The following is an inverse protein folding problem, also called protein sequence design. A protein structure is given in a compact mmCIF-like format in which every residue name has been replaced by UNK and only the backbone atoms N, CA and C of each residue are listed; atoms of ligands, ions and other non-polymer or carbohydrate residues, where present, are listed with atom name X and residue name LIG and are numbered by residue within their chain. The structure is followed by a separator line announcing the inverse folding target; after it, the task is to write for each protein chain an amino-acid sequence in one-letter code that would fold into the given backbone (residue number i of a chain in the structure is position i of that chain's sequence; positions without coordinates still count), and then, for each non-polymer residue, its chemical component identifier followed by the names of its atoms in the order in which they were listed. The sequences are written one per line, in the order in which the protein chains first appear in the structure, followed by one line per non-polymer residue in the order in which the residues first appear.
data_IF_789868597489
#
_entry.id   IF_789868597489
#
_cell.length_a   1.000
_cell.length_b   1.000
_cell.length_c   1.000
_cell.angle_alpha   90.00
_cell.angle_beta   90.00
_cell.angle_gamma   90.00
#
_symmetry.space_group_name_H-M   'P 1'
#
loop_
_entity.id
_entity.type
_entity.pdbx_description
1 polymer ?
#
# COMPACT_ATOMS: atom_id res chain seq x y z
N UNK A 1 -16.56 -4.72 4.80
CA UNK A 1 -17.34 -5.84 3.61
C UNK A 1 -18.25 -6.15 4.29
N UNK A 2 -19.29 -6.50 3.68
CA UNK A 2 -20.44 -7.38 4.37
C UNK A 2 -20.84 -8.52 3.56
N UNK A 3 -20.63 -9.69 4.68
CA UNK A 3 -20.78 -10.97 4.23
C UNK A 3 -22.05 -11.28 3.63
N UNK A 4 -22.13 -12.09 2.65
CA UNK A 4 -23.38 -12.13 1.73
C UNK A 4 -24.61 -13.12 2.87
N UNK A 5 -25.63 -12.88 2.80
CA UNK A 5 -26.68 -13.62 3.43
C UNK A 5 -26.40 -15.29 2.97
N UNK A 6 -25.80 -15.30 1.23
CA UNK A 6 -25.81 -17.00 1.30
C UNK A 6 -24.39 -17.68 1.37
N UNK A 7 -23.61 -16.81 2.20
CA UNK A 7 -22.80 -17.71 3.13
C UNK A 7 -22.43 -18.45 4.06
N UNK A 8 -23.53 -18.96 4.39
CA UNK A 8 -24.51 -20.10 5.16
C UNK A 8 -25.52 -20.08 5.22
N UNK A 9 -26.55 -21.43 5.09
CA UNK A 9 -27.50 -21.72 5.60
C UNK A 9 -28.25 -20.72 6.94
N UNK A 10 -27.23 -21.15 7.89
CA UNK A 10 -27.76 -20.25 9.42
C UNK A 10 -27.48 -18.95 9.45
N UNK A 11 -26.70 -18.19 8.90
CA UNK A 11 -26.49 -17.23 8.74
C UNK A 11 -27.93 -16.45 7.94
N UNK A 12 -28.37 -16.74 6.82
CA UNK A 12 -29.50 -16.29 6.13
C UNK A 12 -30.67 -16.53 7.15
N UNK A 13 -31.02 -17.67 7.94
CA UNK A 13 -31.82 -17.96 9.17
C UNK A 13 -32.22 -16.85 9.99
N UNK A 14 -30.76 -16.53 10.57
CA UNK A 14 -30.68 -15.80 11.54
C UNK A 14 -31.03 -14.27 11.09
N UNK A 15 -30.59 -13.75 9.64
CA UNK A 15 -30.68 -12.08 9.17
C UNK A 15 -32.42 -12.06 8.72
N UNK A 16 -33.19 -13.75 8.09
CA UNK A 16 -34.43 -13.21 8.03
C UNK A 16 -35.23 -13.42 9.34
N UNK A 17 -34.88 -14.26 10.43
CA UNK A 17 -35.61 -13.86 11.65
C UNK A 17 -35.63 -12.15 12.16
N UNK A 18 -34.13 -11.78 11.81
CA UNK A 18 -34.01 -10.30 12.51
C UNK A 18 -34.77 -9.38 11.85
N UNK A 19 -34.82 -9.53 10.23
CA UNK A 19 -35.73 -8.69 9.24
C UNK A 19 -37.51 -8.72 9.92
N UNK A 20 -37.83 -10.07 9.96
CA UNK A 20 -39.27 -10.56 10.19
C UNK A 20 -39.36 -9.74 11.56
N UNK A 21 -38.46 -10.14 12.94
CA UNK A 21 -38.56 -9.07 14.36
C UNK A 21 -38.85 -7.24 14.23
N UNK A 22 -37.99 -7.20 13.15
CA UNK A 22 -37.52 -5.97 13.04
C UNK A 22 -39.11 -4.97 12.09
N UNK A 23 -39.79 -5.88 11.28
CA UNK A 23 -40.67 -5.58 10.72
C UNK A 23 -42.16 -5.27 11.76
N UNK A 24 -42.00 -6.31 12.71
CA UNK A 24 -43.25 -6.00 13.82
C UNK A 24 -42.49 -5.36 14.49
N UNK A 25 -41.79 -4.85 15.05
CA UNK A 25 -41.43 -3.67 15.81
C UNK A 25 -41.78 -2.68 15.03
N UNK A 26 -41.56 -2.58 13.77
CA UNK A 26 -41.97 -1.16 13.43
C UNK A 26 -43.63 -0.80 13.19
N UNK A 27 -43.95 -2.31 12.27
CA UNK A 27 -45.65 -2.54 12.44
C UNK A 27 -46.43 -2.01 13.71
N UNK A 28 -45.68 -2.57 14.88
CA UNK A 28 -46.16 -1.88 16.75
C UNK A 28 -45.88 -0.55 16.41
N UNK A 29 -44.79 0.40 16.53
CA UNK A 29 -44.36 1.27 16.56
C UNK A 29 -45.33 2.43 15.71
N UNK A 30 -45.73 1.62 14.98
CA UNK A 30 -46.19 2.82 13.40
C UNK A 30 -47.54 3.15 14.59
N UNK A 31 -48.39 2.35 15.11
CA UNK A 31 -49.51 2.44 15.96
C UNK A 31 -49.56 3.30 16.87
N UNK A 32 -48.50 3.70 17.43
CA UNK A 32 -48.16 5.07 18.38
C UNK A 32 -48.03 6.29 17.66
N UNK A 33 -47.44 6.19 16.17
CA UNK A 33 -46.53 7.06 15.60
C UNK A 33 -47.91 7.55 14.73
N UNK A 34 -48.83 6.88 14.39
CA UNK A 34 -49.96 7.64 13.33
C UNK A 34 -51.31 7.17 14.07
N UNK A 35 -51.49 6.90 15.50
CA UNK A 35 -52.81 6.77 15.74
C UNK A 35 -52.89 7.71 17.34
N UNK A 36 -53.69 7.64 18.30
CA UNK A 36 -54.14 8.35 19.29
C UNK A 36 -52.89 8.42 19.61
N UNK A 37 -51.50 8.04 20.24
CA UNK A 37 -50.47 8.55 20.85
C UNK A 37 -49.74 9.16 20.21
N UNK A 38 -49.80 9.69 18.73
CA UNK A 38 -48.84 10.91 18.11
C UNK A 38 -48.83 11.74 18.60
N UNK A 39 -49.96 12.32 20.04
CA UNK A 39 -49.90 13.90 20.79
C UNK A 39 -48.96 13.58 22.15
N UNK A 40 -48.95 12.03 22.15
CA UNK A 40 -47.62 12.25 22.77
C UNK A 40 -45.91 12.23 22.40
N UNK A 41 -45.73 12.13 21.48
CA UNK A 41 -44.30 12.08 20.53
C UNK A 41 -44.43 13.74 20.45
N UNK A 42 -42.68 14.03 20.57
CA UNK A 42 -42.15 15.08 20.13
C UNK A 42 -41.82 15.05 18.53
N UNK A 43 -41.87 14.13 17.52
CA UNK A 43 -41.60 13.72 16.57
C UNK A 43 -42.56 12.25 16.03
N UNK A 44 -43.05 12.33 15.25
CA UNK A 44 -43.70 11.31 14.49
C UNK A 44 -43.30 10.29 13.94
N UNK A 45 -41.90 9.63 14.45
CA UNK A 45 -40.62 8.76 13.57
C UNK A 45 -41.14 7.36 15.08
N UNK A 46 -40.04 6.79 14.25
CA UNK A 46 -39.10 5.43 14.66
C UNK A 46 -38.47 5.42 14.58
N UNK A 47 -37.48 5.29 16.04
CA UNK A 47 -35.91 5.66 16.07
C UNK A 47 -35.17 4.68 16.75
N UNK A 48 -33.76 4.83 16.39
CA UNK A 48 -33.41 3.82 17.35
C UNK A 48 -32.08 4.26 18.09
N UNK A 49 -32.07 3.82 19.63
CA UNK A 49 -31.06 3.97 20.25
C UNK A 49 -30.69 3.04 21.19
N UNK A 50 -29.18 2.51 21.57
CA UNK A 50 -28.72 1.19 21.46
C UNK A 50 -29.11 0.11 21.04
N UNK A 51 -29.25 0.20 19.90
CA UNK A 51 -29.28 -0.61 18.96
C UNK A 51 -30.96 -1.19 18.92
N UNK A 52 -31.86 -0.51 19.82
CA UNK A 52 -33.62 -0.87 20.12
C UNK A 52 -34.08 -0.04 19.63
N UNK A 53 -35.32 -0.36 19.17
CA UNK A 53 -36.17 0.38 18.28
C UNK A 53 -36.82 1.56 19.53
N UNK A 54 -37.45 2.17 18.84
CA UNK A 54 -38.12 3.13 20.60
C UNK A 54 -38.77 4.61 19.64
N UNK A 55 -39.75 5.28 20.39
CA UNK A 55 -40.64 6.11 20.15
C UNK A 55 -39.92 7.85 21.07
N UNK A 56 -39.55 8.79 20.48
CA UNK A 56 -39.21 9.97 20.68
C UNK A 56 -40.79 10.70 21.80
N UNK A 57 -40.56 10.47 22.84
CA UNK A 57 -41.94 10.83 23.51
C UNK A 57 -41.53 12.47 24.70
N UNK A 58 -42.48 13.29 24.42
CA UNK A 58 -42.08 14.45 25.04
C UNK A 58 -42.38 14.43 26.94
N UNK A 59 -41.50 14.93 27.45
CA UNK A 59 -40.98 14.44 28.83
C UNK A 59 -42.01 14.54 29.79
N UNK A 60 -43.09 15.50 29.34
CA UNK A 60 -44.18 15.98 30.45
C UNK A 60 -45.21 14.38 30.37
N UNK A 61 -45.19 13.81 29.31
CA UNK A 61 -46.10 12.78 28.73
C UNK A 61 -45.48 11.18 29.07
N UNK A 62 -44.86 11.32 29.75
CA UNK A 62 -43.53 10.17 30.22
C UNK A 62 -44.48 8.56 30.75
N UNK A 63 -45.43 9.49 31.47
CA UNK A 63 -46.70 8.17 32.05
C UNK A 63 -47.58 7.90 31.23
N UNK A 64 -47.88 8.31 29.99
CA UNK A 64 -49.02 8.04 29.07
C UNK A 64 -48.50 6.72 28.47
N UNK A 65 -47.12 6.61 28.22
CA UNK A 65 -46.67 5.32 26.99
C UNK A 65 -45.80 4.53 28.63
N UNK A 66 -46.26 3.59 28.65
CA UNK A 66 -45.42 2.49 29.53
C UNK A 66 -44.16 1.57 28.85
N UNK A 67 -42.98 2.05 29.00
CA UNK A 67 -41.86 1.12 28.60
C UNK A 67 -41.23 1.57 29.32
N UNK A 68 -39.82 0.96 28.54
CA UNK A 68 -38.18 1.84 29.19
C UNK A 68 -37.82 2.72 28.84
N UNK A 69 -37.34 3.57 29.66
CA UNK A 69 -36.33 4.98 29.14
C UNK A 69 -35.33 4.45 28.84
N UNK A 70 -34.65 4.91 27.88
CA UNK A 70 -33.14 4.37 27.38
C UNK A 70 -32.46 5.71 27.26
N UNK A 71 -32.52 6.72 26.65
CA UNK A 71 -32.40 8.52 26.76
C UNK A 71 -32.89 9.31 26.97
N UNK A 72 -32.39 10.32 27.72
CA UNK A 72 -33.01 11.63 26.91
C UNK A 72 -32.51 12.33 26.38
N UNK A 73 -33.36 13.47 25.42
CA UNK A 73 -32.27 14.24 24.41
C UNK A 73 -31.18 15.04 25.33
N UNK A 74 -30.81 15.83 24.70
CA UNK A 74 -29.27 16.86 25.38
C UNK A 74 -30.25 18.08 26.19
N UNK A 75 -31.69 17.80 25.64
CA UNK A 75 -31.81 19.45 26.26
C UNK A 75 -33.13 18.93 27.57
N UNK A 76 -33.24 17.79 27.50
CA UNK A 76 -34.28 16.77 28.45
C UNK A 76 -35.74 17.14 28.14
N UNK A 77 -36.10 17.75 26.85
CA UNK A 77 -37.51 17.73 26.30
C UNK A 77 -37.88 16.63 25.52
N UNK A 78 -37.28 15.56 25.55
CA UNK A 78 -37.68 14.52 24.92
C UNK A 78 -36.64 13.22 25.71
N UNK A 79 -37.25 11.99 25.79
CA UNK A 79 -37.32 10.88 26.28
C UNK A 79 -37.40 9.62 25.64
N UNK A 80 -36.54 8.85 25.03
CA UNK A 80 -36.22 7.49 23.70
C UNK A 80 -37.30 6.93 24.75
N UNK A 81 -38.37 6.25 24.10
CA UNK A 81 -39.13 5.29 25.21
C UNK A 81 -39.21 3.66 24.30
N UNK A 82 -38.74 2.93 25.12
CA UNK A 82 -39.26 1.58 24.54
C UNK A 82 -40.15 0.93 24.87
N UNK A 83 -41.45 1.10 24.36
CA UNK A 83 -43.16 0.63 24.66
C UNK A 83 -42.37 -0.85 25.24
N UNK A 84 -43.80 -1.18 25.87
CA UNK A 84 -43.38 -2.76 26.67
C UNK A 84 -43.78 -3.66 25.59
N UNK A 85 -45.05 -3.15 24.88
CA UNK A 85 -45.14 -3.82 23.43
C UNK A 85 -43.68 -4.39 22.57
N UNK A 86 -42.91 -3.96 22.63
CA UNK A 86 -41.67 -4.17 21.87
C UNK A 86 -40.57 -4.63 22.49
N UNK A 87 -40.80 -4.75 23.64
CA UNK A 87 -39.12 -4.80 25.14
C UNK A 87 -39.08 -6.18 24.08
N UNK A 88 -39.79 -7.40 24.30
CA UNK A 88 -39.23 -8.74 23.85
C UNK A 88 -38.40 -9.12 22.43
N UNK A 89 -39.81 -8.23 21.17
CA UNK A 89 -38.67 -8.62 20.43
C UNK A 89 -37.49 -7.87 19.97
N UNK A 90 -37.05 -6.36 20.43
CA UNK A 90 -36.12 -5.90 20.82
C UNK A 90 -35.03 -6.51 21.26
N UNK A 91 -35.41 -7.58 22.48
CA UNK A 91 -34.65 -8.33 23.23
C UNK A 91 -34.43 -9.91 22.21
N UNK A 92 -35.46 -9.71 21.32
CA UNK A 92 -35.29 -11.39 20.40
C UNK A 92 -33.86 -10.96 19.26
N UNK A 93 -34.49 -9.51 19.01
CA UNK A 93 -33.20 -8.69 17.73
C UNK A 93 -31.31 -8.81 18.50
N UNK A 94 -31.79 -8.63 19.65
CA UNK A 94 -30.62 -8.52 20.34
C UNK A 94 -29.19 -10.05 20.12
N UNK A 95 -30.12 -11.24 21.08
CA UNK A 95 -29.94 -12.18 20.91
C UNK A 95 -29.75 -12.91 19.63
N UNK A 96 -30.27 -12.17 18.04
CA UNK A 96 -29.89 -13.14 16.94
C UNK A 96 -28.93 -12.10 16.15
N UNK A 97 -28.90 -10.99 17.00
CA UNK A 97 -27.13 -10.56 16.29
C UNK A 97 -25.91 -10.75 16.95
N UNK A 98 -26.40 -11.11 18.11
CA UNK A 98 -25.13 -12.09 19.23
C UNK A 98 -24.85 -13.50 18.20
N UNK A 99 -25.93 -13.84 18.12
CA UNK A 99 -25.42 -15.22 17.20
C UNK A 99 -25.19 -15.09 15.69
N UNK A 100 -25.67 -13.98 14.77
CA UNK A 100 -25.29 -13.23 13.70
C UNK A 100 -23.44 -13.41 13.33
N UNK A 101 -22.75 -12.29 14.98
CA UNK A 101 -21.76 -12.13 14.93
C UNK A 101 -20.66 -13.44 15.01
N UNK A 102 -21.11 -14.33 16.00
CA UNK A 102 -20.73 -15.33 16.15
C UNK A 102 -20.53 -16.46 15.21
N UNK A 103 -21.78 -16.67 13.99
CA UNK A 103 -22.16 -17.55 12.89
C UNK A 103 -21.27 -16.86 11.99
N UNK A 104 -20.88 -15.44 11.78
CA UNK A 104 -19.93 -14.60 11.07
C UNK A 104 -18.37 -15.25 11.38
N UNK A 105 -18.30 -15.10 12.78
CA UNK A 105 -16.63 -15.17 13.43
C UNK A 105 -16.51 -16.81 12.83
N UNK A 106 -17.42 -17.94 13.11
CA UNK A 106 -17.61 -19.37 12.62
C UNK A 106 -16.86 -19.42 11.16
N UNK A 107 -17.73 -18.77 10.33
CA UNK A 107 -17.23 -18.88 8.91
C UNK A 107 -15.76 -18.68 8.45
N UNK A 108 -15.72 -16.97 9.19
CA UNK A 108 -14.11 -16.15 8.82
C UNK A 108 -13.16 -17.64 9.15
N UNK A 109 -13.58 -17.74 10.55
CA UNK A 109 -12.42 -19.06 10.89
C UNK A 109 -12.40 -20.25 10.20
N UNK A 110 -13.28 -20.61 9.63
CA UNK A 110 -13.29 -22.13 8.86
C UNK A 110 -12.13 -21.35 7.48
N UNK A 111 -12.60 -20.40 6.38
CA UNK A 111 -12.15 -20.01 5.59
C UNK A 111 -10.65 -20.05 6.24
N UNK A 112 -10.36 -19.21 7.02
CA UNK A 112 -8.93 -18.90 7.42
C UNK A 112 -7.91 -20.48 7.54
N UNK A 113 -8.63 -21.02 8.56
CA UNK A 113 -7.77 -21.99 8.73
C UNK A 113 -7.65 -23.15 7.24
N UNK A 114 -8.75 -22.94 6.41
CA UNK A 114 -8.31 -23.52 4.75
C UNK A 114 -7.38 -23.04 4.54
N UNK A 115 -7.42 -21.47 4.28
CA UNK A 115 -6.02 -20.99 3.80
C UNK A 115 -5.05 -21.27 4.14
N UNK A 116 -4.66 -21.49 5.88
CA UNK A 116 -3.55 -21.76 6.15
C UNK A 116 -3.01 -22.86 6.32
N UNK A 117 -3.85 -24.08 5.63
CA UNK A 117 -3.39 -25.36 5.29
C UNK A 117 -2.15 -25.16 4.02
N UNK A 118 -2.65 -23.83 2.93
CA UNK A 118 -2.19 -24.03 2.27
C UNK A 118 -1.14 -22.89 2.43
N UNK A 119 -0.47 -22.50 3.19
CA UNK A 119 0.42 -20.84 3.88
C UNK A 119 1.59 -21.16 3.31
N UNK A 120 2.28 -22.65 3.70
CA UNK A 120 3.47 -22.92 2.59
C UNK A 120 3.33 -23.01 1.44
N UNK A 121 2.76 -23.64 0.26
CA UNK A 121 2.64 -23.31 -0.79
C UNK A 121 2.48 -21.92 -1.10
N UNK A 122 1.60 -20.83 -0.77
CA UNK A 122 1.30 -19.71 -0.95
C UNK A 122 2.67 -18.58 -1.05
N UNK A 123 3.28 -19.11 0.16
CA UNK A 123 4.52 -18.24 0.79
C UNK A 123 5.63 -18.63 -0.40
N UNK A 124 5.53 -20.06 -0.63
CA UNK A 124 6.58 -20.25 -1.86
C UNK A 124 5.92 -19.36 -3.10
N UNK A 125 4.84 -19.42 -3.30
CA UNK A 125 4.27 -19.01 -4.61
C UNK A 125 4.32 -17.50 -4.96
N UNK A 126 4.52 -16.84 -3.60
CA UNK A 126 4.53 -15.68 -3.83
C UNK A 126 6.16 -15.09 -3.78
N UNK A 127 7.44 -15.94 -2.99
CA UNK A 127 8.58 -15.74 -3.36
C UNK A 127 9.09 -15.83 -4.79
N UNK A 128 8.09 -17.09 -5.45
CA UNK A 128 8.81 -17.22 -6.66
C UNK A 128 8.13 -15.95 -7.89
N UNK A 129 7.03 -16.18 -7.85
CA UNK A 129 6.71 -14.60 -8.29
C UNK A 129 7.36 -13.41 -8.09
N UNK A 130 7.55 -12.94 -6.77
CA UNK A 130 8.44 -11.73 -6.55
C UNK A 130 9.95 -12.28 -7.67
N UNK A 131 10.65 -13.04 -7.01
CA UNK A 131 12.02 -13.84 -8.13
C UNK A 131 11.66 -13.41 -9.53
N UNK A 132 10.54 -13.51 -10.24
CA UNK A 132 10.13 -13.99 -11.79
C UNK A 132 9.68 -12.40 -12.38
N UNK A 133 9.15 -12.13 -11.26
CA UNK A 133 8.48 -9.94 -11.23
C UNK A 133 10.43 -9.67 -11.50
N UNK A 134 11.14 -9.73 -10.58
CA UNK A 134 12.92 -9.22 -11.19
C UNK A 134 13.50 -9.36 -12.02
N UNK A 135 13.41 -10.83 -12.56
CA UNK A 135 14.11 -10.92 -13.75
C UNK A 135 13.50 -10.79 -14.94
N UNK A 136 11.82 -10.70 -15.33
CA UNK A 136 11.20 -9.58 -16.46
C UNK A 136 11.92 -8.15 -16.23
N UNK A 137 11.92 -7.71 -15.02
CA UNK A 137 11.99 -6.02 -15.18
C UNK A 137 13.62 -5.93 -15.59
N UNK A 138 14.74 -7.12 -15.25
CA UNK A 138 15.79 -6.57 -15.68
C UNK A 138 15.77 -7.05 -16.99
N UNK A 139 15.18 -8.04 -17.77
CA UNK A 139 15.33 -8.43 -18.93
C UNK A 139 14.87 -6.96 -19.90
N UNK A 140 13.98 -6.74 -19.28
CA UNK A 140 13.05 -5.76 -19.98
C UNK A 140 13.85 -4.33 -19.81
N UNK A 141 14.30 -3.83 -18.79
CA UNK A 141 15.48 -2.76 -18.93
C UNK A 141 16.60 -3.04 -19.95
N UNK A 142 16.93 -4.20 -20.06
CA UNK A 142 18.16 -4.79 -20.83
C UNK A 142 17.99 -4.34 -22.12
N UNK A 143 16.70 -4.93 -22.79
CA UNK A 143 16.05 -4.63 -23.96
C UNK A 143 15.86 -3.15 -23.84
N UNK A 144 15.29 -2.40 -23.17
CA UNK A 144 15.16 -0.77 -23.24
C UNK A 144 16.69 -0.47 -23.95
N UNK A 145 17.39 -0.62 -23.05
CA UNK A 145 19.43 0.23 -23.26
C UNK A 145 19.63 -0.39 -24.42
N UNK A 146 19.56 -1.15 -24.67
CA UNK A 146 20.33 -2.26 -26.09
C UNK A 146 21.64 -2.71 -24.90
N UNK A 147 21.07 -3.38 -24.16
CA UNK A 147 22.32 -3.79 -22.87
C UNK A 147 22.87 -5.13 -23.18
N UNK A 148 23.89 -5.70 -22.94
CA UNK A 148 24.60 -6.46 -23.19
C UNK A 148 24.76 -7.27 -22.01
N UNK A 149 24.92 -8.64 -21.35
CA UNK A 149 25.85 -9.51 -20.08
C UNK A 149 27.14 -8.74 -20.20
N UNK A 150 27.66 -7.91 -19.31
CA UNK A 150 29.36 -8.06 -19.28
C UNK A 150 30.12 -9.31 -18.79
N UNK A 151 31.58 -9.20 -18.70
CA UNK A 151 31.98 -10.40 -18.13
C UNK A 151 32.16 -9.47 -17.18
N UNK A 152 32.13 -10.40 -15.91
CA UNK A 152 32.59 -10.06 -14.58
C UNK A 152 33.98 -10.63 -14.37
N UNK A 153 35.13 -9.79 -13.97
CA UNK A 153 36.25 -10.41 -13.49
C UNK A 153 37.13 -9.85 -12.17
N UNK A 154 37.48 -11.22 -11.71
CA UNK A 154 38.19 -11.19 -10.14
C UNK A 154 39.65 -10.55 -10.61
N UNK A 155 40.13 -9.92 -11.86
CA UNK A 155 41.40 -8.88 -12.13
C UNK A 155 40.82 -7.79 -12.03
N UNK A 156 41.20 -7.02 -11.62
CA UNK A 156 41.16 -5.25 -11.66
C UNK A 156 41.32 -4.72 -12.50
N UNK A 157 40.83 -5.19 -13.75
CA UNK A 157 40.79 -4.20 -15.07
C UNK A 157 39.33 -3.96 -15.43
N UNK A 158 39.37 -3.17 -15.96
CA UNK A 158 37.87 -2.65 -16.77
C UNK A 158 38.22 -2.58 -18.33
N UNK A 159 37.52 -2.84 -19.44
CA UNK A 159 37.64 -3.18 -20.64
C UNK A 159 35.69 -2.96 -21.30
N UNK A 160 35.54 -1.61 -20.83
CA UNK A 160 34.35 -1.59 -21.67
C UNK A 160 34.08 -1.01 -23.08
N UNK A 161 34.14 -1.40 -24.21
CA UNK A 161 33.72 -0.90 -25.29
C UNK A 161 32.66 -0.48 -26.09
N UNK A 162 32.43 0.50 -26.60
CA UNK A 162 31.26 1.35 -27.32
C UNK A 162 30.29 1.29 -25.78
N UNK A 163 30.52 2.09 -24.40
CA UNK A 163 29.94 2.29 -23.51
C UNK A 163 29.16 3.31 -23.65
N UNK A 164 28.03 3.28 -23.75
CA UNK A 164 26.77 4.37 -23.50
C UNK A 164 26.13 4.38 -22.10
N UNK A 165 25.91 5.65 -21.68
CA UNK A 165 25.28 6.45 -20.68
C UNK A 165 23.77 6.29 -20.28
N UNK A 166 23.66 4.93 -20.14
CA UNK A 166 21.94 4.16 -19.76
C UNK A 166 20.64 5.72 -19.51
N UNK A 167 21.27 6.70 -19.12
CA UNK A 167 20.19 7.90 -19.07
C UNK A 167 20.28 8.88 -19.67
N UNK A 168 21.16 8.59 -21.06
CA UNK A 168 21.25 9.38 -22.04
C UNK A 168 20.45 8.90 -23.27
N UNK A 169 19.67 9.84 -24.45
CA UNK A 169 18.84 9.12 -25.50
C UNK A 169 19.86 8.60 -26.29
N UNK A 170 19.66 7.02 -26.44
CA UNK A 170 20.66 6.17 -26.88
C UNK A 170 20.66 6.22 -28.91
N UNK A 171 19.48 6.97 -28.77
CA UNK A 171 20.22 7.83 -30.58
C UNK A 171 20.50 8.68 -30.88
N UNK A 172 21.78 9.57 -29.60
CA UNK A 172 22.16 10.89 -29.40
C UNK A 172 23.49 10.45 -28.89
N UNK A 173 23.21 9.28 -28.23
CA UNK A 173 25.02 9.25 -27.23
C UNK A 173 25.76 8.61 -27.93
N UNK A 174 27.08 9.27 -27.26
CA UNK A 174 28.23 9.10 -28.60
C UNK A 174 28.60 7.40 -27.58
N UNK A 175 28.86 6.62 -27.93
CA UNK A 175 29.68 5.41 -27.38
C UNK A 175 31.40 6.01 -27.15
N UNK A 176 31.82 5.48 -26.14
CA UNK A 176 33.18 5.18 -25.48
C UNK A 176 33.20 4.00 -25.46
N UNK A 177 35.13 3.74 -25.45
CA UNK A 177 36.25 2.64 -25.21
C UNK A 177 36.49 3.54 -24.03
N UNK A 178 36.51 2.55 -22.83
CA UNK A 178 37.31 2.88 -21.66
C UNK A 178 38.31 1.35 -20.76
N UNK A 179 39.21 1.47 -21.69
CA UNK A 179 40.30 0.41 -21.11
C UNK A 179 40.93 0.88 -19.79
N UNK A 180 41.02 0.52 -18.87
CA UNK A 180 41.82 0.77 -17.07
C UNK A 180 42.04 -0.77 -16.92
N UNK A 181 43.43 -0.70 -16.43
CA UNK A 181 43.95 -1.90 -14.76
C UNK A 181 44.65 -2.56 -15.74
N UNK A 182 44.75 -2.65 -17.17
CA UNK A 182 45.54 -3.81 -18.03
C UNK A 182 46.60 -3.23 -18.24
N UNK A 183 46.69 -2.47 -18.83
CA UNK A 183 48.58 -1.76 -19.28
C UNK A 183 48.73 -0.53 -18.46
N UNK A 184 47.90 -0.27 -17.62
CA UNK A 184 48.17 1.51 -17.14
C UNK A 184 47.07 1.14 -15.99
N UNK A 185 47.02 1.96 -14.42
CA UNK A 185 46.26 2.00 -13.50
C UNK A 185 45.74 3.31 -13.48
N UNK A 186 46.13 4.38 -14.25
CA UNK A 186 45.55 5.59 -14.29
C UNK A 186 44.99 6.06 -15.56
N UNK A 187 44.06 6.57 -15.78
CA UNK A 187 43.43 7.56 -17.25
C UNK A 187 43.39 8.44 -16.63
N UNK A 188 43.46 9.79 -17.68
CA UNK A 188 43.56 10.81 -17.30
C UNK A 188 42.86 11.72 -18.84
N UNK A 189 41.45 12.25 -18.70
CA UNK A 189 40.75 12.47 -19.64
C UNK A 189 41.44 14.18 -19.77
N UNK A 190 41.09 14.76 -20.57
CA UNK A 190 41.83 15.96 -20.92
C UNK A 190 40.69 16.29 -22.19
N UNK A 191 40.50 17.90 -22.66
CA UNK A 191 39.36 18.10 -23.00
C UNK A 191 38.69 19.47 -22.69
N UNK A 192 37.76 20.20 -24.02
CA UNK A 192 37.26 21.30 -23.56
C UNK A 192 35.95 20.92 -22.35
N UNK A 193 35.39 21.48 -21.94
CA UNK A 193 33.84 20.96 -20.66
C UNK A 193 32.69 20.36 -21.56
N UNK A 194 32.94 20.63 -22.48
CA UNK A 194 31.37 20.64 -23.61
C UNK A 194 31.92 19.44 -24.72
N UNK A 195 33.05 18.81 -23.95
CA UNK A 195 34.25 17.33 -24.77
C UNK A 195 33.61 16.05 -23.61
N UNK A 196 32.55 15.84 -22.84
CA UNK A 196 31.74 14.53 -22.38
C UNK A 196 32.82 14.35 -21.15
N UNK A 197 33.66 14.84 -20.70
CA UNK A 197 34.92 14.34 -19.53
C UNK A 197 33.86 14.05 -18.32
N UNK A 198 33.26 14.76 -18.12
CA UNK A 198 32.06 14.27 -16.76
C UNK A 198 31.15 13.41 -17.03
N UNK A 199 30.70 12.94 -18.23
CA UNK A 199 29.87 11.95 -18.45
C UNK A 199 30.46 10.74 -18.61
N UNK A 200 31.74 10.69 -18.88
CA UNK A 200 32.44 9.45 -19.31
C UNK A 200 32.79 8.93 -17.88
N UNK A 201 33.35 9.77 -17.07
CA UNK A 201 33.35 9.24 -15.18
C UNK A 201 32.19 8.67 -14.57
N UNK A 202 31.15 9.58 -14.70
CA UNK A 202 29.82 9.18 -14.95
C UNK A 202 29.60 7.50 -15.60
N UNK A 203 29.72 7.34 -16.79
CA UNK A 203 29.35 6.47 -17.19
C UNK A 203 30.24 5.33 -16.88
N UNK A 204 31.96 5.33 -16.61
CA UNK A 204 31.78 4.51 -15.86
C UNK A 204 31.66 3.73 -14.86
N UNK A 205 31.57 4.61 -13.60
CA UNK A 205 31.01 4.63 -12.16
C UNK A 205 29.36 3.77 -12.20
N UNK A 206 28.83 4.11 -13.33
CA UNK A 206 27.17 3.69 -12.90
C UNK A 206 27.50 2.45 -13.85
N UNK A 207 27.92 2.10 -15.02
CA UNK A 207 27.82 0.63 -15.61
C UNK A 207 28.32 -0.17 -14.38
N UNK A 208 29.80 0.00 -13.87
CA UNK A 208 30.15 -1.12 -12.87
C UNK A 208 29.40 -1.32 -11.59
N UNK A 209 28.62 -0.24 -11.13
CA UNK A 209 27.65 -0.48 -10.08
C UNK A 209 26.71 -1.40 -10.96
N UNK A 210 25.65 -0.68 -11.60
CA UNK A 210 24.94 -1.56 -12.35
C UNK A 210 25.16 -2.92 -12.84
N UNK A 211 26.22 -3.46 -13.43
CA UNK A 211 27.30 -4.76 -13.52
C UNK A 211 27.34 -5.78 -12.47
N UNK A 212 27.41 -5.03 -11.08
CA UNK A 212 27.47 -5.89 -9.65
C UNK A 212 25.95 -5.81 -9.14
N UNK A 213 25.16 -4.91 -9.29
CA UNK A 213 23.70 -5.70 -9.12
C UNK A 213 23.49 -6.51 -10.27
N UNK A 214 23.61 -7.30 -11.21
CA UNK A 214 23.76 -7.89 -11.76
C UNK A 214 22.77 -7.44 -13.29
N UNK A 215 22.71 -6.63 -13.09
CA UNK A 215 21.86 -5.92 -14.50
C UNK A 215 23.24 -5.87 -15.86
N UNK A 216 22.35 -5.92 -16.82
CA UNK A 216 23.11 -5.72 -18.15
C UNK A 216 23.38 -5.16 -18.77
N UNK A 217 24.49 -3.88 -19.24
CA UNK A 217 25.04 -3.00 -19.50
C UNK A 217 24.85 -2.39 -20.98
N UNK A 218 24.59 -0.95 -20.87
CA UNK A 218 24.76 -0.77 -22.68
C UNK A 218 26.21 -0.45 -22.77
N UNK A 219 26.75 -1.75 -23.15
CA UNK A 219 28.24 -1.74 -23.73
C UNK A 219 28.21 -2.90 -24.95
N UNK A 220 29.34 -2.89 -26.03
CA UNK A 220 29.37 -4.22 -26.86
C UNK A 220 30.19 -4.92 -26.17
N UNK A 221 29.84 -6.51 -26.91
CA UNK A 221 29.64 -7.55 -26.39
C UNK A 221 31.62 -7.79 -26.15
N UNK A 222 31.64 -8.83 -24.82
CA UNK A 222 33.11 -8.60 -24.61
C UNK A 222 33.59 -7.39 -23.75
N UNK A 223 32.49 -6.82 -23.22
CA UNK A 223 33.37 -5.89 -22.12
C UNK A 223 33.31 -6.70 -21.40
N UNK A 224 34.62 -5.87 -20.49
CA UNK A 224 34.62 -6.97 -18.97
C UNK A 224 34.62 -5.47 -17.98
N UNK A 225 34.20 -5.85 -17.18
CA UNK A 225 33.83 -5.13 -15.48
C UNK A 225 34.66 -5.98 -14.54
N UNK A 226 35.19 -5.56 -13.41
CA UNK A 226 35.86 -6.41 -12.40
C UNK A 226 34.54 -5.78 -11.10
N UNK A 227 34.68 -6.77 -9.85
CA UNK A 227 33.77 -7.06 -9.21
C UNK A 227 35.10 -5.69 -7.90
N UNK A 228 34.18 -4.72 -7.87
CA UNK A 228 34.86 -3.28 -6.83
C UNK A 228 34.22 -3.61 -5.66
N UNK A 229 35.39 -3.17 -4.50
CA UNK A 229 34.51 -3.08 -2.92
C UNK A 229 34.11 -1.81 -2.89
N UNK A 230 34.82 -0.88 -3.49
CA UNK A 230 34.15 0.53 -3.29
C UNK A 230 34.33 1.20 -4.91
N UNK A 231 33.39 1.65 -5.00
CA UNK A 231 33.68 3.44 -6.18
C UNK A 231 33.02 4.59 -5.67
N UNK A 232 34.01 4.88 -5.69
CA UNK A 232 34.25 6.21 -5.20
C UNK A 232 34.24 7.66 -6.05
N UNK A 233 34.26 8.32 -6.26
CA UNK A 233 33.64 9.64 -7.23
C UNK A 233 33.66 10.89 -7.06
N UNK A 234 33.72 11.73 -6.73
CA UNK A 234 34.25 13.19 -6.68
C UNK A 234 33.71 13.88 -7.77
N UNK A 235 32.64 14.19 -7.88
CA UNK A 235 31.87 15.01 -9.10
C UNK A 235 31.08 16.07 -8.82
N UNK A 236 31.33 17.00 -8.98
CA UNK A 236 30.84 18.03 -8.23
C UNK A 236 30.29 19.29 -9.49
N UNK A 237 29.30 20.30 -9.89
CA UNK A 237 28.99 21.52 -11.05
C UNK A 237 29.65 22.56 -10.73
N UNK A 238 30.63 22.86 -11.65
CA UNK A 238 31.60 24.06 -11.57
C UNK A 238 30.75 25.14 -11.96
N UNK A 239 29.21 25.58 -11.89
CA UNK A 239 28.36 26.21 -12.78
C UNK A 239 27.89 27.83 -11.78
N UNK A 240 28.83 28.08 -10.66
CA UNK A 240 28.69 28.86 -10.03
C UNK A 240 30.21 29.78 -9.46
N UNK A 241 30.30 30.78 -10.03
CA UNK A 241 31.90 31.74 -9.36
C UNK A 241 31.71 31.81 -7.75
N UNK A 242 30.43 32.24 -7.10
CA UNK A 242 30.28 32.32 -5.71
C UNK A 242 30.15 31.23 -4.89
N UNK A 243 30.09 29.79 -5.20
CA UNK A 243 29.97 28.78 -5.35
C UNK A 243 31.52 27.87 -5.16
N UNK A 244 32.82 28.67 -5.79
CA UNK A 244 33.67 27.91 -5.77
C UNK A 244 34.80 27.75 -4.82
N UNK A 245 34.60 28.55 -3.65
CA UNK A 245 35.08 28.55 -2.44
C UNK A 245 34.96 27.23 -1.82
N UNK A 246 33.30 27.32 -1.81
CA UNK A 246 32.12 26.39 -0.60
C UNK A 246 33.24 24.97 -1.67
N UNK A 247 32.60 24.76 -3.34
CA UNK A 247 33.02 23.63 -3.98
C UNK A 247 34.26 22.98 -3.43
N UNK A 248 35.19 24.00 -3.15
CA UNK A 248 36.58 23.24 -3.64
C UNK A 248 37.37 22.77 -2.24
N UNK A 249 36.78 23.29 -1.10
CA UNK A 249 36.72 23.12 0.22
C UNK A 249 35.92 21.44 0.11
N UNK A 250 34.66 21.64 -0.33
CA UNK A 250 33.70 19.58 -0.33
C UNK A 250 34.56 19.19 -0.95
N UNK A 251 34.91 19.44 -2.78
CA UNK A 251 35.89 18.39 -3.16
C UNK A 251 37.59 18.01 -2.15
N UNK A 252 38.19 18.85 -1.56
CA UNK A 252 39.40 18.59 -0.94
C UNK A 252 39.13 17.54 0.16
N UNK A 253 37.52 18.01 0.95
CA UNK A 253 37.09 16.89 2.04
C UNK A 253 36.98 15.68 1.33
N UNK A 254 35.79 15.53 0.34
CA UNK A 254 35.75 14.30 -0.39
C UNK A 254 37.07 13.62 -0.84
N UNK A 255 37.81 14.13 -1.52
CA UNK A 255 39.69 13.53 -1.71
C UNK A 255 39.99 13.16 -0.44
N UNK A 256 40.15 13.56 0.37
CA UNK A 256 41.01 13.38 1.94
C UNK A 256 39.90 12.32 2.29
N UNK A 257 39.14 11.69 1.99
CA UNK A 257 38.05 10.96 2.87
C UNK A 257 38.28 9.25 1.96
N UNK A 258 38.34 9.54 0.30
CA UNK A 258 38.85 8.70 -0.44
C UNK A 258 40.05 8.02 0.10
#
# INVERSE_FOLDING_TARGET
EVMADTASDELYAIRRKMRSASDRIRETLQKYVSGGGSKYLQENIVTTRNGRFVVPVKSEYRSEIKGLVHDPSASGATLFVEPMSVVEANNEIRVLKAKEEAEIERILYELSAECARFSGALRQNYENLCLLASIFAKAELSFRMDACEPILSSKQHVDLKCARHPLLDKDKVVPIDVPLGKNYTLLVITGPNTGGKTVTLKTLGLLSMMAQCGLHIPVGDGSVVPVFDSILADIGDEQSIEQSLSTFSAHMVNIVGI
#
